data_IF_568284812017
#
_entry.id   IF_568284812017
#
_cell.length_a   1.000
_cell.length_b   1.000
_cell.length_c   1.000
_cell.angle_alpha   90.00
_cell.angle_beta   90.00
_cell.angle_gamma   90.00
#
_symmetry.space_group_name_H-M   'P 1'
#
loop_
_entity.id
_entity.type
_entity.pdbx_description
1 polymer ?
#
# COMPACT_ATOMS: atom_id res chain seq x y z
N UNK A 1 11.51 -0.78 16.40
CA UNK A 1 11.85 0.10 15.77
C UNK A 1 11.41 -0.84 14.17
N UNK A 2 10.90 -2.27 14.21
CA UNK A 2 10.05 -3.27 12.92
C UNK A 2 9.26 -2.68 12.76
N UNK A 3 8.72 -1.50 13.17
CA UNK A 3 7.28 -1.77 12.96
C UNK A 3 6.57 -0.75 11.64
N UNK A 4 7.01 -0.02 10.95
CA UNK A 4 6.96 0.90 9.66
C UNK A 4 7.17 0.42 8.67
N UNK A 5 7.69 -0.40 7.90
CA UNK A 5 8.41 -0.43 6.88
C UNK A 5 7.37 -0.99 5.38
N UNK A 6 6.65 -2.40 6.02
CA UNK A 6 6.16 -2.63 4.86
C UNK A 6 4.94 -1.74 4.19
N UNK A 7 4.14 -0.96 4.91
CA UNK A 7 3.05 0.08 4.22
C UNK A 7 3.97 1.16 3.82
N UNK A 8 5.37 1.34 4.16
CA UNK A 8 6.00 2.54 3.68
C UNK A 8 6.67 2.28 2.76
N UNK A 9 7.33 0.91 2.01
CA UNK A 9 7.66 0.45 0.92
C UNK A 9 6.56 0.64 -0.42
N UNK A 10 5.21 0.81 0.05
CA UNK A 10 4.18 0.97 -1.21
C UNK A 10 3.96 2.36 -1.35
N UNK A 11 4.93 3.40 0.01
CA UNK A 11 4.20 4.81 -0.04
C UNK A 11 5.36 5.64 -0.50
N UNK A 12 7.15 4.77 -0.40
CA UNK A 12 7.79 5.40 -0.56
C UNK A 12 8.21 5.27 -2.11
N UNK A 13 8.38 4.32 -2.58
CA UNK A 13 8.43 3.87 -4.24
C UNK A 13 8.19 5.11 -5.38
N UNK A 14 7.17 6.24 -4.53
CA UNK A 14 6.47 6.58 -5.45
C UNK A 14 7.09 8.31 -4.90
N UNK A 15 7.55 8.41 -4.06
CA UNK A 15 7.66 9.89 -3.37
C UNK A 15 9.03 10.32 -3.23
N UNK A 16 10.10 8.89 -3.19
CA UNK A 16 11.20 9.67 -2.90
C UNK A 16 12.45 10.17 -3.68
N UNK A 17 12.30 11.20 -4.19
CA UNK A 17 13.17 11.93 -4.95
C UNK A 17 13.97 13.28 -3.74
N UNK A 18 13.87 12.97 -2.49
CA UNK A 18 14.13 13.51 -1.44
C UNK A 18 14.93 12.99 0.01
N UNK A 19 15.52 12.02 0.07
CA UNK A 19 16.01 11.56 1.18
C UNK A 19 17.85 11.76 0.98
N UNK A 20 17.96 12.96 1.18
CA UNK A 20 19.24 13.81 1.40
C UNK A 20 19.70 14.69 2.40
N UNK A 21 18.78 14.33 3.54
CA UNK A 21 19.51 15.09 4.90
C UNK A 21 19.15 14.41 6.18
N UNK A 22 20.47 14.34 6.81
CA UNK A 22 19.85 13.55 8.61
C UNK A 22 20.64 12.04 8.45
N UNK A 23 21.81 11.45 7.54
CA UNK A 23 22.10 10.54 7.22
C UNK A 23 23.33 10.71 8.03
N UNK A 24 23.79 11.45 8.71
CA UNK A 24 24.96 11.64 9.81
C UNK A 24 25.06 10.97 11.24
N UNK A 25 24.38 10.20 12.14
CA UNK A 25 24.53 9.63 13.28
C UNK A 25 24.28 8.44 13.95
N UNK A 26 24.02 7.24 12.81
CA UNK A 26 24.02 5.91 13.11
C UNK A 26 23.97 5.53 11.97
N UNK A 27 24.95 4.23 12.20
CA UNK A 27 25.44 3.98 10.66
C UNK A 27 24.59 2.43 10.99
N UNK A 28 23.66 2.04 9.99
CA UNK A 28 22.51 1.39 9.93
C UNK A 28 22.69 -0.13 9.80
N UNK A 29 23.04 -0.83 10.45
CA UNK A 29 22.98 -2.54 9.90
C UNK A 29 22.95 -2.96 8.73
N UNK A 30 23.87 -2.55 7.97
CA UNK A 30 23.62 -2.98 6.78
C UNK A 30 22.88 -4.34 6.08
N UNK A 31 23.17 -5.08 7.13
CA UNK A 31 22.61 -6.66 7.01
C UNK A 31 21.16 -6.49 6.72
N UNK A 32 20.55 -5.94 8.10
CA UNK A 32 19.05 -6.15 8.63
C UNK A 32 18.76 -4.96 7.47
N UNK A 33 19.24 -4.13 7.17
CA UNK A 33 18.63 -3.31 5.76
C UNK A 33 18.07 -4.46 4.42
N UNK A 34 19.73 -4.92 4.16
CA UNK A 34 19.51 -5.42 2.63
C UNK A 34 18.20 -6.81 3.23
N UNK A 35 18.39 -7.08 3.95
CA UNK A 35 17.04 -8.59 4.50
C UNK A 35 15.62 -7.88 4.08
N UNK A 36 15.26 -6.54 4.85
CA UNK A 36 14.15 -6.47 4.90
C UNK A 36 13.71 -5.58 3.15
N UNK A 37 14.79 -4.97 2.29
CA UNK A 37 14.42 -4.94 0.83
C UNK A 37 14.43 -6.02 0.03
N UNK A 38 15.42 -7.28 0.33
CA UNK A 38 14.97 -8.91 -0.76
C UNK A 38 13.52 -9.28 -0.29
N UNK A 39 12.94 -9.23 0.99
CA UNK A 39 11.81 -9.57 1.82
C UNK A 39 10.62 -8.38 0.61
N UNK A 40 11.01 -7.34 0.61
CA UNK A 40 9.86 -6.23 -0.21
C UNK A 40 9.81 -6.77 -1.46
N UNK A 41 11.37 -6.70 -2.25
CA UNK A 41 11.32 -7.35 -3.75
C UNK A 41 10.92 -8.38 -4.11
N UNK A 42 11.03 -9.84 -3.13
CA UNK A 42 9.93 -11.23 -2.92
C UNK A 42 8.58 -10.84 -3.42
N UNK A 43 8.09 -10.22 -2.52
CA UNK A 43 6.70 -9.24 -2.16
C UNK A 43 6.22 -8.46 -3.59
N UNK A 44 6.85 -7.93 -4.15
CA UNK A 44 6.47 -6.92 -4.49
C UNK A 44 5.41 -7.44 -6.38
N UNK A 45 6.09 -8.45 -6.49
CA UNK A 45 5.30 -9.41 -8.16
C UNK A 45 3.59 -9.55 -7.40
N UNK A 46 3.28 -9.68 -6.29
CA UNK A 46 1.98 -10.02 -5.77
C UNK A 46 1.46 -8.66 -5.28
N UNK A 47 2.57 -7.75 -4.75
CA UNK A 47 2.10 -6.11 -4.05
C UNK A 47 1.08 -5.23 -5.65
N UNK A 48 2.46 -5.57 -6.51
CA UNK A 48 1.71 -4.79 -7.80
C UNK A 48 1.09 -5.82 -8.38
N UNK A 49 0.37 -7.07 -8.25
CA UNK A 49 -0.77 -8.09 -8.91
C UNK A 49 -1.69 -6.63 -9.33
N UNK A 50 -2.74 -7.04 -10.65
CA UNK A 50 -4.06 -6.49 -10.86
C UNK A 50 -5.14 -7.20 -9.76
N UNK A 51 -6.00 -6.02 -9.33
CA UNK A 51 -6.99 -6.44 -8.40
C UNK A 51 -7.98 -6.58 -9.12
N UNK A 52 -9.02 -7.86 -9.29
CA UNK A 52 -9.79 -8.38 -9.91
C UNK A 52 -10.95 -8.09 -9.54
N UNK A 53 -11.04 -8.02 -8.13
CA UNK A 53 -12.59 -7.40 -7.28
C UNK A 53 -13.34 -6.54 -8.35
N UNK A 54 -14.68 -6.91 -8.50
CA UNK A 54 -15.43 -5.60 -9.31
C UNK A 54 -16.42 -4.51 -8.03
N UNK A 55 -15.94 -5.15 -6.93
CA UNK A 55 -16.57 -4.04 -6.21
C UNK A 55 -16.38 -2.92 -5.88
N UNK A 56 -17.01 -1.53 -5.78
CA UNK A 56 -17.05 -0.26 -6.56
C UNK A 56 -16.16 0.15 -5.08
N UNK A 57 -15.39 0.88 -5.02
CA UNK A 57 -14.53 1.94 -3.95
C UNK A 57 -15.91 3.01 -4.01
N UNK A 58 -16.24 3.85 -2.62
CA UNK A 58 -16.91 4.81 -2.64
C UNK A 58 -16.27 5.74 -1.80
N UNK A 59 -16.73 6.93 -1.82
CA UNK A 59 -16.39 8.29 -1.01
C UNK A 59 -16.33 7.90 0.57
N UNK A 60 -17.33 7.06 1.25
CA UNK A 60 -17.19 6.59 2.54
C UNK A 60 -15.79 5.74 2.89
N UNK A 61 -15.54 5.07 1.58
CA UNK A 61 -14.01 4.10 1.85
C UNK A 61 -13.04 5.07 2.37
N UNK A 62 -13.17 6.08 1.12
CA UNK A 62 -11.99 7.04 1.35
C UNK A 62 -12.26 7.80 2.70
N UNK A 63 -12.79 8.08 3.34
CA UNK A 63 -13.22 8.35 4.44
C UNK A 63 -13.06 7.96 5.91
N UNK A 64 -13.47 6.72 5.50
CA UNK A 64 -12.63 5.69 6.68
C UNK A 64 -11.18 5.32 6.64
N UNK A 65 -11.02 5.38 5.64
CA UNK A 65 -9.67 5.18 5.72
C UNK A 65 -8.52 6.52 5.82
N UNK A 66 -9.10 7.41 5.65
CA UNK A 66 -8.62 8.93 6.17
C UNK A 66 -8.94 8.99 7.49
N UNK A 67 -9.51 8.69 8.91
CA UNK A 67 -9.46 8.53 9.51
C UNK A 67 -9.12 7.67 10.41
N UNK A 68 -8.70 6.67 9.79
CA UNK A 68 -8.07 5.38 10.48
C UNK A 68 -6.40 6.01 10.35
N UNK A 69 -5.94 6.59 9.52
CA UNK A 69 -4.38 7.03 9.80
C UNK A 69 -4.36 8.19 10.49
N UNK A 70 -5.34 9.18 10.77
CA UNK A 70 -5.68 10.40 11.76
C UNK A 70 -5.52 10.20 12.98
N UNK A 71 -6.33 9.10 13.30
CA UNK A 71 -6.23 8.89 15.00
C UNK A 71 -5.29 7.48 15.43
N UNK A 72 -4.08 7.41 14.35
CA UNK A 72 -3.33 6.13 14.41
C UNK A 72 -3.85 5.02 15.17
N UNK A 73 -4.89 4.29 14.49
CA UNK A 73 -5.60 3.32 15.20
C UNK A 73 -4.91 1.96 15.36
N UNK A 74 -5.00 1.82 16.72
CA UNK A 74 -4.59 0.55 17.44
C UNK A 74 -4.84 -0.90 16.61
N UNK A 75 -6.20 -1.04 16.07
CA UNK A 75 -6.59 -1.84 15.58
C UNK A 75 -6.16 -2.06 13.86
N UNK A 76 -5.96 -1.10 13.26
CA UNK A 76 -5.18 -1.27 12.24
C UNK A 76 -3.83 -1.61 12.20
N UNK A 77 -3.13 -0.77 12.88
CA UNK A 77 -1.71 -1.28 13.15
C UNK A 77 -1.12 -2.88 13.42
N UNK A 78 -2.38 -3.27 14.55
CA UNK A 78 -2.12 -5.25 14.68
C UNK A 78 -2.54 -5.64 14.08
N UNK A 79 -3.69 -5.33 12.89
CA UNK A 79 -4.12 -5.96 11.06
C UNK A 79 -3.09 -5.76 10.63
N UNK A 80 -1.73 -4.87 10.33
CA UNK A 80 -1.27 -4.53 9.52
C UNK A 80 0.15 -5.87 10.13
N UNK A 81 0.48 -5.59 11.54
CA UNK A 81 1.62 -6.53 11.74
C UNK A 81 0.94 -8.14 11.66
N UNK A 82 -0.08 -8.52 11.69
CA UNK A 82 -0.89 -9.50 11.73
C UNK A 82 -0.69 -10.14 10.17
N UNK A 83 -1.17 -9.38 8.99
CA UNK A 83 -1.14 -9.55 7.62
C UNK A 83 0.23 -9.49 7.16
N UNK A 84 1.77 -8.55 7.96
CA UNK A 84 2.49 -9.07 7.08
C UNK A 84 2.99 -10.56 7.20
N UNK A 85 2.81 -10.95 8.40
CA UNK A 85 3.55 -12.31 8.40
C UNK A 85 2.52 -13.59 7.73
N UNK A 86 1.02 -13.12 6.95
CA UNK A 86 0.45 -13.62 5.86
C UNK A 86 1.12 -13.94 4.23
N UNK A 87 1.32 -12.64 4.28
CA UNK A 87 1.95 -12.16 3.03
C UNK A 87 3.27 -13.40 2.70
N UNK A 88 4.00 -13.29 3.47
CA UNK A 88 5.16 -13.98 3.43
C UNK A 88 4.84 -15.20 3.42
N UNK A 89 4.54 -15.80 3.93
CA UNK A 89 3.38 -16.91 4.02
C UNK A 89 2.84 -17.67 2.54
N UNK A 90 2.06 -16.77 2.18
CA UNK A 90 1.26 -16.62 0.58
C UNK A 90 2.76 -16.38 -0.22
N UNK A 91 3.60 -15.61 -0.43
CA UNK A 91 4.45 -15.70 -1.48
C UNK A 91 5.05 -16.94 -1.30
N UNK A 92 6.00 -17.92 -0.63
CA UNK A 92 6.09 -18.58 -0.04
C UNK A 92 5.56 -20.28 -1.10
N UNK A 93 4.12 -20.16 -1.60
CA UNK A 93 3.52 -20.92 -1.90
C UNK A 93 2.50 -21.14 -3.21
N UNK A 94 2.34 -19.57 -3.62
CA UNK A 94 1.83 -18.93 -4.58
C UNK A 94 3.06 -19.05 -5.81
N UNK A 95 2.31 -19.18 -6.78
CA UNK A 95 2.95 -19.14 -8.24
C UNK A 95 3.16 -17.49 -8.64
N UNK A 96 3.96 -16.55 -9.13
CA UNK A 96 4.07 -14.98 -9.54
C UNK A 96 2.66 -15.44 -10.65
N UNK A 97 1.92 -14.02 -10.97
CA UNK A 97 1.27 -13.82 -11.59
C UNK A 97 -0.33 -14.49 -11.26
N UNK A 98 -0.04 -14.31 -10.08
CA UNK A 98 -2.10 -14.49 -9.48
C UNK A 98 -2.38 -12.61 -9.41
N UNK A 99 -3.54 -13.47 -9.38
CA UNK A 99 -4.33 -11.23 -9.02
C UNK A 99 -3.81 -11.41 -7.21
N UNK A 100 -4.10 -9.88 -6.87
CA UNK A 100 -3.76 -9.07 -5.37
C UNK A 100 -4.88 -9.47 -4.26
N UNK A 101 -6.06 -10.35 -5.15
CA UNK A 101 -7.17 -11.10 -4.40
C UNK A 101 -6.75 -12.03 -4.18
N UNK A 102 -6.20 -13.10 -4.87
CA UNK A 102 -6.06 -14.49 -3.95
C UNK A 102 -4.87 -14.46 -3.56
N UNK A 103 -3.77 -13.57 -3.80
CA UNK A 103 -2.88 -13.00 -2.86
C UNK A 103 -3.14 -13.06 -1.35
N UNK A 104 -4.08 -12.00 -1.32
CA UNK A 104 -4.66 -11.45 -0.22
C UNK A 104 -5.66 -12.12 0.44
N UNK A 105 -6.20 -13.04 -0.01
CA UNK A 105 -7.17 -14.11 0.18
C UNK A 105 -5.99 -15.28 1.27
N UNK A 106 -5.12 -15.65 0.17
CA UNK A 106 -4.30 -16.67 0.80
C UNK A 106 -3.35 -16.12 1.93
N UNK A 107 -3.21 -14.88 2.29
CA UNK A 107 -2.26 -14.25 2.93
C UNK A 107 -3.30 -14.32 4.12
N UNK A 108 -4.21 -14.01 3.98
CA UNK A 108 -5.25 -14.14 5.48
C UNK A 108 -5.30 -15.56 6.23
N UNK A 109 -5.98 -16.05 4.73
CA UNK A 109 -5.48 -17.44 5.47
C UNK A 109 -4.54 -18.20 6.23
N UNK A 110 -3.63 -18.31 5.57
CA UNK A 110 -2.17 -18.77 6.16
C UNK A 110 -1.73 -18.23 7.45
N UNK A 111 -2.00 -17.02 7.22
CA UNK A 111 -1.98 -15.90 8.61
C UNK A 111 -2.01 -16.89 10.33
N UNK A 112 -3.09 -17.61 10.04
CA UNK A 112 -3.40 -18.60 11.09
C UNK A 112 -4.05 -17.78 12.14
N UNK A 113 -4.90 -16.34 11.75
CA UNK A 113 -5.27 -15.40 12.53
C UNK A 113 -6.82 -15.06 12.11
N UNK A 114 -7.30 -15.52 11.15
CA UNK A 114 -8.20 -14.82 10.12
C UNK A 114 -9.44 -14.24 10.93
N UNK A 115 -10.11 -14.88 12.09
CA UNK A 115 -11.07 -14.36 13.00
C UNK A 115 -10.61 -13.09 13.68
N UNK A 116 -9.49 -12.93 14.15
CA UNK A 116 -8.86 -11.74 14.71
C UNK A 116 -8.97 -10.25 14.05
N UNK A 117 -7.89 -10.50 12.34
CA UNK A 117 -8.15 -10.05 11.41
C UNK A 117 -9.51 -9.31 10.97
N UNK A 118 -10.55 -10.29 10.72
CA UNK A 118 -11.75 -10.38 10.20
C UNK A 118 -12.65 -9.43 11.60
N UNK A 119 -11.91 -9.79 12.74
CA UNK A 119 -12.75 -8.73 13.77
C UNK A 119 -12.25 -7.12 13.90
N UNK A 120 -11.06 -7.00 13.65
CA UNK A 120 -10.27 -5.50 13.60
C UNK A 120 -11.05 -4.98 12.55
N UNK A 121 -10.92 -5.74 10.98
CA UNK A 121 -11.99 -5.10 9.93
C UNK A 121 -13.31 -4.14 10.31
N UNK A 122 -13.85 -4.92 11.18
CA UNK A 122 -15.47 -4.87 11.41
C UNK A 122 -15.20 -3.59 12.48
N UNK A 123 -14.26 -3.64 12.90
CA UNK A 123 -14.64 -2.86 14.41
C UNK A 123 -13.99 -1.33 13.55
N UNK A 124 -13.35 -1.43 12.52
CA UNK A 124 -12.24 0.01 11.72
C UNK A 124 -14.24 0.59 10.63
N UNK A 125 -15.03 -0.68 10.24
CA UNK A 125 -16.26 -0.53 9.57
C UNK A 125 -16.19 -1.26 8.34
N UNK A 126 -15.37 -2.13 8.10
CA UNK A 126 -15.17 -2.67 6.87
C UNK A 126 -15.76 -4.17 7.03
N UNK A 127 -16.33 -4.83 5.63
CA UNK A 127 -17.09 -5.86 6.08
C UNK A 127 -16.03 -7.05 6.30
N UNK A 128 -14.78 -7.18 6.55
CA UNK A 128 -13.86 -8.23 6.41
C UNK A 128 -12.26 -8.14 6.46
N UNK A 129 -11.53 -8.68 6.53
CA UNK A 129 -10.50 -8.61 6.33
C UNK A 129 -9.50 -7.97 5.00
N UNK A 130 -10.10 -9.09 3.81
CA UNK A 130 -10.12 -8.91 2.28
C UNK A 130 -10.65 -7.84 2.22
N UNK A 131 -11.75 -6.93 2.21
CA UNK A 131 -12.39 -5.89 1.60
C UNK A 131 -11.69 -5.04 2.21
N UNK A 132 -11.28 -4.70 3.89
CA UNK A 132 -10.08 -3.67 4.17
C UNK A 132 -9.07 -3.93 3.29
N UNK A 133 -8.09 -5.11 3.03
CA UNK A 133 -6.98 -4.50 2.40
C UNK A 133 -7.57 -4.06 1.08
N UNK A 134 -8.10 -5.18 -0.11
CA UNK A 134 -8.65 -4.54 -1.20
C UNK A 134 -8.69 -3.07 -1.52
N UNK A 135 -9.90 -2.91 -0.83
CA UNK A 135 -10.21 -1.12 -0.48
C UNK A 135 -9.07 -0.10 -0.31
N UNK A 136 -8.15 0.10 0.55
CA UNK A 136 -7.35 0.17 1.32
C UNK A 136 -6.31 0.63 -0.14
N UNK A 137 -5.93 -0.69 -0.44
CA UNK A 137 -5.08 -0.70 -1.82
C UNK A 137 -5.27 0.16 -2.86
N UNK A 138 -6.52 -0.20 -3.05
CA UNK A 138 -7.20 0.99 -4.30
C UNK A 138 -6.91 2.26 -4.00
N UNK A 139 -7.13 2.34 -2.66
CA UNK A 139 -7.44 4.66 -2.36
C UNK A 139 -5.51 4.66 -2.61
N UNK A 140 -4.89 3.50 -1.82
CA UNK A 140 -3.25 3.98 -1.99
C UNK A 140 -2.98 3.54 -3.48
N UNK A 141 -3.17 2.84 -4.49
CA UNK A 141 -2.50 2.96 -6.16
C UNK A 141 -3.50 4.24 -6.60
N UNK A 142 -4.47 4.59 -6.60
CA UNK A 142 -5.34 5.55 -6.99
C UNK A 142 -5.00 7.21 -6.60
N UNK A 143 -4.82 6.94 -5.17
CA UNK A 143 -3.96 8.03 -4.49
C UNK A 143 -2.49 8.71 -5.56
N UNK A 144 -1.77 7.86 -5.34
CA UNK A 144 -0.49 7.57 -5.87
C UNK A 144 -0.64 7.40 -7.42
N UNK A 145 -1.56 7.16 -8.30
CA UNK A 145 -1.93 8.06 -9.71
C UNK A 145 -1.85 9.05 -9.99
N UNK A 146 -2.72 9.39 -9.03
CA UNK A 146 -3.13 10.76 -9.08
C UNK A 146 -1.87 11.95 -8.75
N UNK A 147 -1.18 11.41 -7.68
CA UNK A 147 -0.05 12.40 -7.45
C UNK A 147 0.74 12.34 -8.55
N UNK A 148 1.54 11.52 -8.93
CA UNK A 148 2.33 11.03 -10.14
C UNK A 148 2.25 11.13 -11.46
N UNK A 149 0.66 11.27 -11.99
CA UNK A 149 0.28 11.91 -13.17
C UNK A 149 0.24 13.48 -12.92
N UNK A 150 0.50 14.17 -12.14
CA UNK A 150 0.95 15.62 -11.92
C UNK A 150 2.24 16.01 -12.04
N UNK A 151 3.41 15.14 -11.84
CA UNK A 151 4.62 14.80 -12.24
C UNK A 151 5.07 14.68 -13.48
N UNK A 152 4.40 13.99 -14.35
CA UNK A 152 4.24 12.97 -15.60
C UNK A 152 3.84 13.96 -16.48
N UNK A 153 2.48 14.59 -15.86
CA UNK A 153 2.45 15.70 -16.92
C UNK A 153 3.56 16.85 -16.90
N UNK A 154 4.33 17.28 -15.69
CA UNK A 154 5.67 17.83 -16.28
C UNK A 154 6.72 17.37 -17.01
N UNK A 155 6.92 16.05 -17.51
CA UNK A 155 7.94 15.76 -18.15
C UNK A 155 7.62 15.81 -19.69
N UNK A 156 8.89 15.56 -20.12
CA UNK A 156 8.84 15.74 -21.90
C UNK A 156 7.45 14.95 -22.49
N UNK A 157 6.69 14.67 -23.84
CA UNK A 157 5.96 13.86 -23.81
C UNK A 157 6.49 12.79 -24.40
N UNK A 158 7.61 12.28 -24.83
CA UNK A 158 8.50 11.07 -25.56
C UNK A 158 8.74 10.59 -24.12
N UNK A 159 8.80 10.85 -22.93
CA UNK A 159 8.75 10.34 -21.89
C UNK A 159 7.72 10.00 -21.06
N UNK A 160 6.45 10.33 -21.41
CA UNK A 160 5.43 10.33 -20.39
C UNK A 160 4.93 8.80 -20.73
N UNK A 161 4.88 8.04 -21.27
CA UNK A 161 4.64 6.69 -21.53
C UNK A 161 5.48 6.07 -20.43
N UNK A 162 6.80 5.96 -20.75
CA UNK A 162 7.38 5.26 -19.99
C UNK A 162 7.44 5.37 -18.79
N UNK A 163 6.90 6.60 -18.19
CA UNK A 163 7.12 7.02 -16.90
C UNK A 163 5.77 6.27 -16.04
N UNK A 164 4.82 6.68 -17.53
CA UNK A 164 3.65 5.67 -16.92
C UNK A 164 3.32 4.02 -16.42
N UNK A 165 4.45 3.47 -17.60
CA UNK A 165 4.65 2.10 -17.50
C UNK A 165 5.74 1.49 -16.25
N UNK A 166 6.50 2.32 -16.37
CA UNK A 166 7.69 2.41 -14.98
C UNK A 166 6.84 2.35 -13.80
N UNK A 167 5.82 3.43 -13.12
CA UNK A 167 5.19 3.58 -12.35
C UNK A 167 3.82 2.57 -12.42
N UNK A 168 2.92 2.42 -13.17
CA UNK A 168 2.41 0.97 -13.02
C UNK A 168 3.34 -0.63 -12.68
N UNK A 169 4.49 -0.44 -13.14
CA UNK A 169 4.80 -1.96 -12.98
C UNK A 169 5.56 -1.75 -11.63
N UNK A 170 6.03 -0.61 -10.37
CA UNK A 170 6.33 -0.53 -9.85
C UNK A 170 4.67 -0.45 -8.17
N UNK A 171 3.95 0.13 -8.66
CA UNK A 171 2.78 0.51 -7.34
C UNK A 171 1.78 -0.54 -7.59
N UNK A 172 1.58 -1.43 -9.42
CA UNK A 172 0.21 -1.63 -10.05
C UNK A 172 -0.42 -0.49 -10.28
N UNK A 173 -1.77 -1.23 -11.10
CA UNK A 173 -2.33 -0.05 -11.92
C UNK A 173 -3.49 0.17 -10.99
N UNK A 174 -3.95 2.04 -11.43
CA UNK A 174 -5.29 1.86 -10.30
C UNK A 174 -6.05 1.98 -11.51
N UNK A 175 -7.52 1.26 -11.04
CA UNK A 175 -8.92 1.42 -12.16
C UNK A 175 -8.92 3.06 -12.09
N UNK A 176 -9.77 3.51 -13.62
CA UNK A 176 -10.09 4.64 -13.72
C UNK A 176 -11.27 5.41 -12.43
N UNK A 177 -12.10 4.29 -12.16
CA UNK A 177 -13.08 4.96 -11.47
C UNK A 177 -12.69 4.86 -10.18
N UNK A 178 -11.69 4.19 -9.58
CA UNK A 178 -10.93 4.49 -8.28
C UNK A 178 -10.27 5.71 -8.23
N UNK A 179 -10.12 6.28 -9.21
CA UNK A 179 -9.05 7.36 -9.49
C UNK A 179 -10.52 8.94 -9.22
N UNK A 180 -11.15 8.66 -9.91
CA UNK A 180 -12.06 9.22 -9.56
C UNK A 180 -13.06 9.55 -8.62
N UNK A 181 -13.39 8.67 -7.70
CA UNK A 181 -13.52 8.45 -6.33
C UNK A 181 -12.60 9.01 -5.08
N UNK A 182 -11.29 9.17 -5.36
CA UNK A 182 -9.89 9.28 -4.49
C UNK A 182 -9.72 10.89 -5.18
N UNK A 183 -9.75 11.48 -6.24
CA UNK A 183 -8.95 12.75 -6.69
C UNK A 183 -9.26 13.93 -5.89
N UNK A 184 -10.98 13.95 -5.28
CA UNK A 184 -11.48 14.85 -4.44
C UNK A 184 -11.00 14.85 -3.27
N UNK A 185 -10.12 13.96 -2.72
CA UNK A 185 -9.32 13.68 -1.33
C UNK A 185 -7.74 13.74 -1.48
N UNK A 186 -7.24 13.95 -2.58
CA UNK A 186 -5.91 13.12 -2.84
C UNK A 186 -5.28 14.23 -2.33
N UNK A 187 -5.54 15.93 -2.12
CA UNK A 187 -4.67 16.40 -1.32
C UNK A 187 -4.85 16.38 0.17
N UNK A 188 -5.78 16.09 0.53
CA UNK A 188 -5.88 15.75 2.36
C UNK A 188 -5.57 14.46 2.71
N UNK A 189 -5.78 13.39 1.72
CA UNK A 189 -4.82 12.02 1.97
C UNK A 189 -2.78 12.45 1.87
N UNK A 190 -2.63 12.91 0.85
CA UNK A 190 -0.93 13.54 0.67
C UNK A 190 -0.66 14.41 2.18
N UNK A 191 -1.44 15.37 2.76
CA UNK A 191 -1.06 15.77 3.52
C UNK A 191 -1.04 15.20 5.02
N UNK A 192 -2.23 13.66 5.23
CA UNK A 192 -2.09 13.31 6.27
C UNK A 192 -1.03 12.01 6.46
N UNK A 193 -0.87 11.83 5.33
CA UNK A 193 0.26 10.83 5.34
C UNK A 193 1.61 11.60 5.16
N UNK A 194 2.05 12.79 4.67
CA UNK A 194 3.41 13.55 5.56
C UNK A 194 3.29 13.44 6.67
N UNK A 195 2.06 14.38 7.35
CA UNK A 195 1.93 14.25 9.10
C UNK A 195 2.06 13.17 9.27
N UNK A 196 1.83 11.92 9.01
CA UNK A 196 2.13 10.77 10.33
C UNK A 196 3.55 10.05 9.58
N UNK A 197 3.70 10.55 8.43
CA UNK A 197 6.03 10.11 8.81
C UNK A 197 6.54 11.45 9.53
N UNK A 198 6.19 12.25 9.94
CA UNK A 198 6.48 13.31 11.41
C UNK A 198 7.01 12.95 12.88
N UNK A 199 7.00 11.95 13.21
CA UNK A 199 7.02 11.42 14.77
C UNK A 199 7.12 10.14 14.53
#
# INVERSE_FOLDING_TARGET
MIKKIVFTLLLTFGFLSNIHAEMSAQMPNMNAQMQEMQKGMALLPFLTAPIESNDKLSSKDVELFMALIKKKDSHYADYSDKMEKGYEKAAAVLKKGVSFDTFVKKAIELSGVQNVLDKDAREIGYDSALDLTLKTTRIVRAMMAVEMEKQIAQAPKEQQEMMRNMMSGMMGSAKAEDIAVVKPYADELKQIMKEGQGT
#
